data_IF_207767019551
#
_entry.id   IF_207767019551
#
_cell.length_a   1.000
_cell.length_b   1.000
_cell.length_c   1.000
_cell.angle_alpha   90.00
_cell.angle_beta   90.00
_cell.angle_gamma   90.00
#
_symmetry.space_group_name_H-M   'P 1'
#
loop_
_entity.id
_entity.type
_entity.pdbx_description
1 polymer ?
#
# COMPACT_ATOMS: atom_id res chain seq x y z
N UNK A 1 18.51 -1.74 -7.10
CA UNK A 1 17.43 -2.57 -7.59
C UNK A 1 16.91 -2.92 -8.40
N UNK A 2 16.47 -3.91 -9.16
CA UNK A 2 15.83 -4.49 -10.48
C UNK A 2 14.14 -3.23 -10.43
N UNK A 3 13.66 -3.47 -9.32
CA UNK A 3 12.62 -2.83 -9.41
C UNK A 3 12.36 -1.50 -8.94
N UNK A 4 13.76 -0.71 -8.69
CA UNK A 4 14.14 0.88 -8.70
C UNK A 4 14.24 1.07 -10.12
N UNK A 5 15.08 0.47 -10.72
CA UNK A 5 15.48 0.64 -12.12
C UNK A 5 14.07 0.49 -12.92
N UNK A 6 13.31 -0.32 -12.88
CA UNK A 6 11.82 -0.45 -13.69
C UNK A 6 11.18 0.99 -13.39
N UNK A 7 11.08 1.16 -11.92
CA UNK A 7 10.05 2.18 -11.63
C UNK A 7 10.47 3.45 -12.13
N UNK A 8 11.69 3.75 -11.83
CA UNK A 8 12.61 5.04 -12.41
C UNK A 8 12.70 5.57 -14.10
N UNK A 9 12.50 4.18 -14.76
CA UNK A 9 13.20 4.14 -15.93
C UNK A 9 11.10 4.01 -16.98
N UNK A 10 10.44 4.27 -15.94
CA UNK A 10 8.98 3.82 -16.41
C UNK A 10 7.90 4.79 -17.46
N UNK A 11 8.52 6.00 -16.92
CA UNK A 11 7.64 7.07 -16.92
C UNK A 11 6.28 7.48 -16.47
N UNK A 12 6.15 6.38 -15.46
CA UNK A 12 5.05 6.01 -14.88
C UNK A 12 4.86 7.51 -13.90
N UNK A 13 3.60 7.81 -14.08
CA UNK A 13 3.04 9.07 -13.09
C UNK A 13 3.05 8.51 -11.23
N UNK A 14 2.78 7.43 -11.22
CA UNK A 14 3.14 6.74 -9.94
C UNK A 14 3.12 5.39 -10.10
N UNK A 15 3.69 4.59 -8.44
CA UNK A 15 4.14 3.32 -8.52
C UNK A 15 3.26 3.13 -7.12
N UNK A 16 3.02 1.48 -7.04
CA UNK A 16 2.74 0.69 -5.75
C UNK A 16 2.98 -0.38 -5.83
N UNK A 17 4.21 -0.70 -4.67
CA UNK A 17 4.35 -1.85 -4.39
C UNK A 17 3.08 -2.92 -3.34
N UNK A 18 2.92 -3.89 -3.60
CA UNK A 18 2.10 -4.55 -3.31
C UNK A 18 2.43 -6.20 -2.77
N UNK A 19 2.26 -6.34 -1.07
CA UNK A 19 3.24 -6.87 0.38
C UNK A 19 2.16 -7.49 0.77
N UNK A 20 2.51 -8.61 1.43
CA UNK A 20 1.80 -9.30 2.74
C UNK A 20 3.07 -9.30 3.92
N UNK A 21 2.61 -8.34 4.72
CA UNK A 21 3.44 -8.56 6.20
C UNK A 21 3.71 -9.62 6.85
N UNK A 22 5.08 -9.90 7.64
CA UNK A 22 4.77 -11.49 8.37
C UNK A 22 5.89 -10.57 9.62
N UNK A 23 4.83 -10.86 10.93
CA UNK A 23 6.00 -10.47 11.98
C UNK A 23 5.13 -12.00 13.06
N UNK A 24 6.39 -11.94 14.08
CA UNK A 24 6.29 -12.98 15.34
C UNK A 24 4.84 -12.89 15.95
N UNK A 25 4.46 -11.86 16.04
CA UNK A 25 3.42 -11.54 16.96
C UNK A 25 2.10 -11.84 16.20
N UNK A 26 1.41 -13.05 16.38
CA UNK A 26 0.31 -13.52 15.13
C UNK A 26 -1.29 -12.76 15.39
N UNK A 27 -0.94 -11.75 16.52
CA UNK A 27 -2.35 -11.29 16.78
C UNK A 27 -2.18 -9.86 16.34
N UNK A 28 -1.10 -9.55 15.24
CA UNK A 28 -0.96 -8.24 14.26
C UNK A 28 -2.05 -8.49 13.16
N UNK A 29 -2.57 -7.70 13.07
CA UNK A 29 -3.71 -7.51 11.37
C UNK A 29 -4.15 -5.87 11.05
N UNK A 30 -4.72 -5.69 10.01
CA UNK A 30 -4.47 -5.02 9.35
C UNK A 30 -3.57 -4.06 8.39
N UNK A 31 -4.54 -4.27 7.15
CA UNK A 31 -3.90 -3.04 5.85
C UNK A 31 -3.23 -2.24 6.21
N UNK A 32 -1.25 -1.67 5.57
CA UNK A 32 -0.99 -0.71 6.06
C UNK A 32 -0.35 -0.19 4.98
N UNK A 33 -0.62 1.19 4.56
CA UNK A 33 0.24 2.00 3.77
C UNK A 33 1.36 2.48 4.27
N UNK A 34 2.56 2.29 3.49
CA UNK A 34 4.06 3.37 3.97
C UNK A 34 3.92 3.89 2.90
N UNK A 35 5.38 4.81 3.35
CA UNK A 35 5.49 6.12 2.19
C UNK A 35 7.28 6.53 2.95
N UNK A 36 7.74 6.92 1.68
CA UNK A 36 9.32 7.31 2.00
C UNK A 36 9.32 8.83 2.18
N UNK A 37 8.94 9.33 0.83
CA UNK A 37 9.25 11.09 1.58
C UNK A 37 7.91 11.92 1.92
N UNK A 38 7.81 12.68 2.38
CA UNK A 38 6.94 13.28 3.29
C UNK A 38 5.47 13.86 1.63
N UNK A 39 6.12 14.19 0.45
CA UNK A 39 5.28 14.31 -0.50
C UNK A 39 4.18 13.49 -0.95
N UNK A 40 4.99 12.32 -0.45
CA UNK A 40 3.88 10.99 -1.06
C UNK A 40 3.05 10.60 0.35
N UNK A 41 2.40 11.80 1.10
CA UNK A 41 1.54 11.69 2.56
C UNK A 41 0.58 11.68 1.93
N UNK A 42 0.27 12.58 0.70
CA UNK A 42 -1.17 12.95 0.23
C UNK A 42 -1.88 11.76 -1.02
N UNK A 43 -0.97 11.15 -0.93
CA UNK A 43 -1.16 9.93 -1.61
C UNK A 43 -1.69 8.75 -0.57
N UNK A 44 -0.84 8.54 1.03
CA UNK A 44 -0.90 7.55 1.45
C UNK A 44 -1.81 7.24 2.39
N UNK A 45 -2.26 8.48 3.09
CA UNK A 45 -3.43 8.93 3.85
C UNK A 45 -4.65 8.41 3.04
N UNK A 46 -4.77 9.13 1.83
CA UNK A 46 -6.55 8.59 1.55
C UNK A 46 -6.51 7.06 0.94
N UNK A 47 -5.45 6.36 0.45
CA UNK A 47 -4.94 5.20 0.30
C UNK A 47 -5.30 3.88 1.36
N UNK A 48 -4.45 4.51 2.88
CA UNK A 48 -4.86 4.01 3.76
C UNK A 48 -6.32 4.13 4.24
N UNK A 49 -6.95 5.17 4.01
CA UNK A 49 -8.53 5.02 4.63
C UNK A 49 -9.38 4.40 3.71
N UNK A 50 -9.32 4.35 2.29
CA UNK A 50 -9.59 3.11 1.56
C UNK A 50 -9.47 1.65 2.04
N UNK A 51 -8.78 1.47 3.05
CA UNK A 51 -8.30 -0.21 3.47
C UNK A 51 -8.75 -0.02 4.59
N UNK A 52 -9.80 0.77 5.61
CA UNK A 52 -10.46 0.61 7.12
C UNK A 52 -11.06 -0.26 7.03
N UNK A 53 -11.68 -1.10 5.91
CA UNK A 53 -12.18 -2.46 5.94
C UNK A 53 -11.71 -3.27 5.82
N UNK A 54 -10.58 -3.47 5.30
CA UNK A 54 -9.79 -4.74 5.18
C UNK A 54 -7.86 -5.03 6.56
N UNK A 55 -8.46 -6.04 7.36
CA UNK A 55 -9.77 -6.12 7.22
C UNK A 55 -11.32 -5.59 8.15
N UNK A 56 -12.05 -6.11 8.34
CA UNK A 56 -13.03 -5.08 8.89
C UNK A 56 -12.81 -4.45 10.35
N UNK A 57 -12.46 -3.60 10.78
CA UNK A 57 -12.58 -2.66 11.82
C UNK A 57 -10.92 -2.77 12.05
N UNK A 58 -10.06 -2.48 10.71
CA UNK A 58 -8.83 -1.58 10.63
C UNK A 58 -8.62 -0.60 11.10
N UNK A 59 -7.78 -0.67 11.88
CA UNK A 59 -7.41 0.13 12.72
C UNK A 59 -5.98 1.10 12.25
N UNK A 60 -5.02 0.59 11.33
CA UNK A 60 -3.90 1.42 11.04
C UNK A 60 -4.06 2.53 10.36
N UNK A 61 -3.10 3.27 10.50
CA UNK A 61 -2.60 4.40 9.73
C UNK A 61 -1.51 4.63 8.59
N UNK A 62 -1.42 5.16 7.89
CA UNK A 62 -0.35 5.55 6.92
C UNK A 62 1.01 5.72 7.75
N UNK A 63 1.79 5.22 7.32
CA UNK A 63 3.11 5.36 8.13
C UNK A 63 4.32 5.74 7.42
N UNK A 64 4.47 6.75 7.75
CA UNK A 64 6.16 6.92 7.15
C UNK A 64 6.89 6.36 7.55
N UNK A 65 7.91 5.44 6.56
CA UNK A 65 9.11 4.38 6.92
C UNK A 65 10.41 4.86 5.92
N UNK A 66 11.59 5.96 6.07
CA UNK A 66 12.28 5.86 5.80
C UNK A 66 13.08 4.53 5.36
N UNK A 67 13.35 3.43 5.92
CA UNK A 67 14.25 2.25 5.82
C UNK A 67 13.82 1.56 5.01
N UNK A 68 12.63 1.75 4.06
CA UNK A 68 12.05 0.69 2.72
C UNK A 68 12.89 1.64 2.01
N UNK A 69 13.90 0.63 1.46
CA UNK A 69 15.03 1.11 0.47
C UNK A 69 14.39 1.45 -0.94
N UNK A 70 13.46 0.47 -1.48
CA UNK A 70 12.95 1.29 -2.89
C UNK A 70 12.04 2.56 -2.55
N UNK A 71 11.34 2.77 -1.48
CA UNK A 71 10.62 3.79 -1.32
C UNK A 71 11.46 4.74 -1.36
N UNK A 72 12.89 5.06 -0.88
CA UNK A 72 13.69 6.04 -0.96
C UNK A 72 14.29 6.10 -2.43
N UNK A 73 15.08 4.86 -3.29
CA UNK A 73 15.89 5.31 -4.34
C UNK A 73 14.83 5.26 -5.27
N UNK A 74 13.55 5.68 -5.00
CA UNK A 74 12.42 5.74 -6.35
C UNK A 74 12.31 7.24 -6.36
N UNK A 75 12.38 7.94 -7.76
CA UNK A 75 12.36 9.14 -8.11
C UNK A 75 10.82 9.46 -8.30
N UNK A 76 9.46 8.78 -8.57
CA UNK A 76 8.64 8.48 -9.48
C UNK A 76 7.73 8.51 -7.61
N UNK A 77 6.59 9.13 -7.40
CA UNK A 77 5.77 8.86 -6.54
C UNK A 77 5.00 7.84 -5.70
N UNK A 78 5.12 7.27 -5.07
CA UNK A 78 4.91 5.90 -4.73
C UNK A 78 4.48 5.56 -3.53
N UNK A 79 3.85 4.43 -2.84
CA UNK A 79 3.24 3.57 -1.85
C UNK A 79 3.75 2.00 -1.85
N UNK A 80 4.44 1.67 -0.72
CA UNK A 80 4.07 -0.06 -0.24
C UNK A 80 2.76 -0.02 0.51
N UNK A 81 2.23 -1.23 0.03
CA UNK A 81 0.68 -1.46 0.69
C UNK A 81 1.07 -2.89 1.24
N UNK A 82 0.95 -3.05 2.44
CA UNK A 82 1.12 -4.23 3.22
C UNK A 82 -0.02 -4.56 3.47
N UNK A 83 -0.80 -5.64 2.50
CA UNK A 83 -1.77 -5.75 2.42
C UNK A 83 -3.18 -6.39 3.52
N UNK A 84 -2.02 -7.62 4.71
CA UNK A 84 -2.31 -7.66 5.82
C UNK A 84 -1.56 -8.81 6.32
N UNK A 85 -1.60 -9.57 7.41
CA UNK A 85 -0.58 -10.31 8.14
C UNK A 85 -0.37 -11.70 7.68
N UNK A 86 0.48 -12.48 6.78
CA UNK A 86 0.31 -13.66 6.91
C UNK A 86 0.80 -14.63 8.14
N UNK A 87 1.25 -14.02 9.17
CA UNK A 87 1.18 -14.62 10.47
C UNK A 87 0.62 -14.63 11.30
N UNK A 88 -0.93 -13.95 11.19
CA UNK A 88 -2.63 -13.87 11.53
C UNK A 88 -2.86 -15.02 10.35
N UNK A 89 -3.57 -15.93 11.17
CA UNK A 89 -4.01 -16.91 10.65
C UNK A 89 -5.76 -16.90 9.91
N UNK A 90 -6.52 -15.80 10.60
CA UNK A 90 -7.60 -15.51 10.02
C UNK A 90 -7.22 -14.27 9.14
N UNK A 91 -6.84 -13.76 8.80
CA UNK A 91 -5.79 -12.41 7.87
C UNK A 91 -5.45 -13.55 6.67
N UNK A 92 -4.65 -14.44 7.04
CA UNK A 92 -4.02 -15.62 6.17
C UNK A 92 -4.89 -15.86 5.29
N UNK A 93 -6.17 -16.71 5.98
CA UNK A 93 -6.75 -17.29 5.47
C UNK A 93 -8.01 -16.46 4.33
N UNK A 94 -8.14 -14.65 4.65
CA UNK A 94 -8.68 -14.25 4.03
C UNK A 94 -7.69 -13.36 2.45
N UNK A 95 -6.34 -13.73 3.08
CA UNK A 95 -5.33 -12.77 2.25
C UNK A 95 -5.71 -14.32 0.79
N UNK A 96 -5.86 -15.56 1.02
CA UNK A 96 -6.03 -16.66 0.02
C UNK A 96 -7.32 -16.49 -0.65
N UNK A 97 -8.33 -15.69 -0.09
CA UNK A 97 -10.03 -15.99 -0.73
C UNK A 97 -9.80 -14.53 -1.94
N UNK A 98 -9.81 -15.43 -3.20
CA UNK A 98 -10.06 -14.12 -4.20
C UNK A 98 -10.82 -13.47 -3.87
N UNK A 99 -12.19 -13.51 -3.50
CA UNK A 99 -13.09 -12.45 -3.85
C UNK A 99 -12.78 -10.76 -2.74
N UNK A 100 -12.17 -11.65 -1.63
CA UNK A 100 -11.63 -10.72 -0.71
C UNK A 100 -10.44 -10.04 -1.60
N UNK A 101 -9.45 -10.56 -2.10
CA UNK A 101 -8.10 -9.87 -2.68
C UNK A 101 -8.73 -9.01 -3.90
N UNK A 102 -9.65 -9.36 -4.61
CA UNK A 102 -10.70 -8.30 -5.89
C UNK A 102 -11.03 -6.97 -5.04
N UNK A 103 -11.51 -7.09 -3.76
CA UNK A 103 -12.40 -6.05 -2.94
C UNK A 103 -11.27 -5.11 -2.76
N UNK A 104 -9.89 -6.07 -1.96
CA UNK A 104 -8.81 -5.30 -1.83
C UNK A 104 -7.82 -4.16 -2.83
N UNK A 105 -7.80 -4.74 -4.24
CA UNK A 105 -7.47 -4.75 -4.91
C UNK A 105 -8.19 -3.31 -5.65
N UNK A 106 -9.67 -3.60 -5.60
CA UNK A 106 -10.62 -2.24 -6.13
C UNK A 106 -10.55 -1.52 -5.60
N UNK A 107 -10.21 -1.51 -4.20
CA UNK A 107 -10.20 -0.42 -3.04
C UNK A 107 -8.79 0.53 -3.19
N UNK A 108 -7.57 -0.16 -3.62
CA UNK A 108 -6.35 -0.04 -3.65
C UNK A 108 -6.82 1.20 -5.16
N UNK A 109 -7.24 0.58 -6.32
CA UNK A 109 -7.26 1.20 -7.70
C UNK A 109 -8.46 2.76 -7.30
N UNK A 110 -9.07 1.88 -6.58
CA UNK A 110 -10.21 3.50 -6.40
C UNK A 110 -9.59 4.52 -5.50
N UNK A 111 -8.63 4.56 -4.39
CA UNK A 111 -7.89 5.53 -4.40
C UNK A 111 -7.09 6.05 -5.06
N UNK A 112 -6.16 5.49 -5.89
CA UNK A 112 -4.80 5.26 -6.83
C UNK A 112 -5.84 6.83 -7.83
N UNK A 113 -6.92 6.49 -8.88
CA UNK A 113 -7.69 6.72 -9.34
C UNK A 113 -8.28 8.22 -8.89
N UNK A 114 -8.89 7.91 -7.63
CA UNK A 114 -9.24 9.35 -6.89
C UNK A 114 -8.55 10.49 -6.54
N UNK A 115 -6.47 9.79 -6.32
CA UNK A 115 -5.64 10.49 -6.48
C UNK A 115 -5.14 11.17 -7.60
N UNK A 116 -4.56 10.38 -8.30
CA UNK A 116 -4.84 11.23 -10.41
C UNK A 116 -5.70 12.55 -10.49
N UNK A 117 -7.71 11.73 -10.23
CA UNK A 117 -7.97 12.60 -11.01
C UNK A 117 -7.57 14.55 -9.85
N UNK A 118 -7.60 14.62 -8.96
CA UNK A 118 -7.12 14.85 -8.35
C UNK A 118 -5.95 16.31 -8.29
N UNK A 119 -4.93 15.22 -9.37
CA UNK A 119 -3.50 16.18 -9.17
C UNK A 119 -3.18 15.77 -11.63
N UNK A 120 -4.10 15.41 -11.92
CA UNK A 120 -4.36 15.39 -13.40
C UNK A 120 -4.32 17.07 -14.28
N UNK A 121 -4.24 18.06 -13.20
CA UNK A 121 -3.90 19.44 -13.79
C UNK A 121 -3.24 20.17 -13.05
N UNK A 122 -2.01 20.02 -13.20
CA UNK A 122 -0.67 21.05 -12.77
C UNK A 122 0.87 20.55 -13.34
#
# INVERSE_FOLDING_TARGET
>A
MKRTEIINTSGASLFVSIHCNAIRDERQKGAQVFYGNADNKGLAEPAQRALKSFPQGNRRQAKQDNDIIMLKATTVPGILVETGYITNKPESALLADASYQQKLAEQIAKALAYHLSQNVAR
#
